data_IF_688771086707
#
_entry.id   IF_688771086707
#
_cell.length_a   1.000
_cell.length_b   1.000
_cell.length_c   1.000
_cell.angle_alpha   90.00
_cell.angle_beta   90.00
_cell.angle_gamma   90.00
#
_symmetry.space_group_name_H-M   'P 1'
#
loop_
_entity.id
_entity.type
_entity.pdbx_description
1 polymer ?
#
# COMPACT_ATOMS: atom_id res chain seq x y z
N UNK A 1 -15.30 -1.04 -16.44
CA UNK A 1 -14.34 -1.60 -17.20
C UNK A 1 -14.83 -3.10 -17.09
N UNK A 2 -15.34 -4.10 -18.37
CA UNK A 2 -15.92 -4.81 -18.31
C UNK A 2 -14.86 -6.13 -17.83
N UNK A 3 -14.82 -6.41 -16.63
CA UNK A 3 -13.52 -7.33 -16.26
C UNK A 3 -14.45 -8.55 -16.01
N UNK A 4 -14.10 -9.74 -16.13
CA UNK A 4 -14.38 -10.99 -16.18
C UNK A 4 -14.27 -10.82 -14.64
N UNK A 5 -15.11 -11.49 -13.42
CA UNK A 5 -14.75 -11.89 -12.31
C UNK A 5 -13.92 -13.36 -12.11
N UNK A 6 -13.91 -14.15 -13.14
CA UNK A 6 -13.99 -15.38 -12.84
C UNK A 6 -12.15 -15.55 -13.27
N UNK A 7 -11.69 -14.32 -13.60
CA UNK A 7 -10.26 -13.95 -14.29
C UNK A 7 -9.59 -13.24 -13.63
N UNK A 8 -10.09 -12.73 -11.94
CA UNK A 8 -9.77 -11.79 -11.13
C UNK A 8 -8.89 -12.65 -10.10
N UNK A 9 -7.42 -11.95 -9.60
CA UNK A 9 -6.75 -12.32 -8.58
C UNK A 9 -6.71 -11.33 -7.53
N UNK A 10 -7.34 -11.18 -6.47
CA UNK A 10 -6.96 -10.51 -5.76
C UNK A 10 -6.26 -12.00 -4.47
N UNK A 11 -5.03 -10.92 -4.16
CA UNK A 11 -4.00 -11.13 -2.81
C UNK A 11 -4.07 -10.49 -1.83
N UNK A 12 -3.89 -10.88 -0.47
CA UNK A 12 -3.62 -10.03 0.39
C UNK A 12 -1.79 -10.47 1.12
N UNK A 13 -1.39 -9.58 1.69
CA UNK A 13 -0.54 -9.90 2.25
C UNK A 13 -0.16 -10.76 3.72
N UNK A 14 0.50 -11.67 3.61
CA UNK A 14 0.83 -12.73 4.99
C UNK A 14 1.75 -13.13 4.94
N UNK A 15 2.07 -12.90 6.30
CA UNK A 15 3.80 -13.47 6.76
C UNK A 15 4.47 -14.61 5.77
N UNK A 16 3.62 -15.40 5.26
CA UNK A 16 4.99 -16.46 4.83
C UNK A 16 4.13 -17.26 3.49
N UNK A 17 2.82 -16.31 2.86
CA UNK A 17 2.28 -16.60 1.70
C UNK A 17 1.44 -15.71 1.37
N UNK A 18 0.99 -14.99 0.52
CA UNK A 18 0.07 -14.46 0.17
C UNK A 18 -1.86 -15.19 0.25
N UNK A 19 -2.44 -14.51 0.97
CA UNK A 19 -3.27 -15.05 0.87
C UNK A 19 -4.38 -14.80 0.20
N UNK A 20 -5.03 -15.99 -0.20
CA UNK A 20 -5.81 -15.78 -1.71
C UNK A 20 -7.23 -15.42 -0.99
N UNK A 21 -7.82 -14.36 -1.73
CA UNK A 21 -9.02 -13.99 -1.55
C UNK A 21 -9.80 -13.82 -2.72
N UNK A 22 -9.43 -14.09 -4.09
CA UNK A 22 -10.11 -14.46 -5.74
C UNK A 22 -9.16 -15.00 -6.59
N UNK A 23 -9.40 -15.71 -7.05
CA UNK A 23 -8.76 -16.63 -8.00
C UNK A 23 -7.43 -17.10 -7.51
N UNK A 24 -6.53 -17.03 -7.46
CA UNK A 24 -4.74 -18.09 -7.80
C UNK A 24 -4.13 -16.65 -7.50
N UNK A 25 -2.79 -17.58 -6.72
CA UNK A 25 -1.77 -16.65 -6.65
C UNK A 25 -0.22 -17.27 -7.16
N UNK A 26 -0.55 -17.79 -8.40
CA UNK A 26 0.46 -18.71 -9.13
C UNK A 26 1.67 -17.19 -9.87
N UNK A 27 0.71 -16.61 -10.44
CA UNK A 27 1.78 -15.69 -10.84
C UNK A 27 2.86 -15.05 -10.07
N UNK A 28 2.18 -14.80 -8.68
CA UNK A 28 3.12 -14.03 -7.59
C UNK A 28 3.80 -15.05 -7.03
N UNK A 29 3.34 -16.27 -6.41
CA UNK A 29 3.87 -17.02 -6.27
C UNK A 29 5.22 -17.84 -6.88
N UNK A 30 4.68 -17.76 -8.17
CA UNK A 30 6.06 -18.69 -9.31
C UNK A 30 6.72 -17.11 -10.07
N UNK A 31 6.36 -15.97 -10.11
CA UNK A 31 7.17 -14.81 -11.00
C UNK A 31 7.29 -14.21 -10.17
N UNK A 32 6.91 -13.74 -9.44
CA UNK A 32 7.22 -12.36 -8.36
C UNK A 32 8.08 -12.53 -7.68
N UNK A 33 7.90 -13.51 -6.54
CA UNK A 33 8.34 -13.94 -5.32
C UNK A 33 9.34 -14.25 -5.55
N UNK A 34 9.62 -15.03 -6.35
CA UNK A 34 11.49 -15.74 -6.89
C UNK A 34 12.36 -14.07 -7.32
N UNK A 35 12.04 -13.18 -8.02
CA UNK A 35 12.78 -11.97 -8.36
C UNK A 35 13.22 -11.43 -6.90
N UNK A 36 11.98 -11.15 -6.08
CA UNK A 36 12.85 -10.50 -4.51
C UNK A 36 13.50 -11.51 -3.69
N UNK A 37 13.18 -12.57 -3.59
CA UNK A 37 13.80 -13.40 -2.83
C UNK A 37 15.58 -14.57 -3.17
N UNK A 38 15.39 -14.24 -4.92
CA UNK A 38 16.38 -14.56 -5.17
C UNK A 38 17.29 -13.96 -5.96
N UNK A 39 17.35 -12.89 -6.64
CA UNK A 39 17.70 -11.58 -7.74
C UNK A 39 18.10 -10.66 -7.24
N UNK A 40 19.37 -10.49 -7.68
CA UNK A 40 19.38 -8.51 -7.23
C UNK A 40 18.94 -7.94 -7.84
N UNK A 41 17.66 -7.15 -7.13
CA UNK A 41 16.57 -5.70 -8.06
C UNK A 41 17.58 -4.03 -7.97
N UNK A 42 18.57 -4.62 -8.02
CA UNK A 42 19.47 -2.95 -8.14
C UNK A 42 19.98 -3.44 -9.60
N UNK A 43 19.82 -4.41 -10.32
CA UNK A 43 20.25 -4.89 -11.60
C UNK A 43 19.06 -4.16 -12.42
N UNK A 44 18.96 -3.37 -13.55
CA UNK A 44 18.24 -2.72 -14.45
C UNK A 44 17.11 -4.14 -14.70
N UNK A 45 18.08 -4.88 -15.57
CA UNK A 45 17.32 -6.13 -15.86
C UNK A 45 16.46 -6.84 -15.12
N UNK A 46 16.90 -7.02 -13.82
CA UNK A 46 15.34 -7.75 -12.64
C UNK A 46 14.67 -6.45 -12.37
N UNK A 47 14.70 -5.26 -12.41
CA UNK A 47 14.17 -4.28 -12.13
C UNK A 47 12.81 -4.55 -13.21
N UNK A 48 13.34 -4.91 -14.42
CA UNK A 48 12.44 -4.85 -15.54
C UNK A 48 11.35 -5.82 -15.40
N UNK A 49 11.77 -6.76 -15.26
CA UNK A 49 11.19 -8.09 -15.15
C UNK A 49 10.05 -7.96 -13.78
N UNK A 50 10.41 -7.28 -12.65
CA UNK A 50 9.11 -6.93 -11.99
C UNK A 50 8.04 -5.88 -12.57
N UNK A 51 8.86 -4.89 -12.93
CA UNK A 51 7.99 -4.19 -13.70
C UNK A 51 6.93 -4.92 -14.99
N UNK A 52 7.38 -5.48 -15.44
CA UNK A 52 6.25 -6.41 -16.42
C UNK A 52 5.41 -7.32 -15.47
N UNK A 53 5.64 -7.51 -14.30
CA UNK A 53 4.53 -8.61 -14.02
C UNK A 53 3.65 -7.41 -13.25
N UNK A 54 4.48 -6.21 -12.09
CA UNK A 54 3.54 -5.46 -11.42
C UNK A 54 3.73 -4.00 -11.70
N UNK A 55 2.24 -2.96 -11.56
CA UNK A 55 2.40 -2.33 -11.69
C UNK A 55 3.66 -1.09 -10.95
N UNK A 56 4.16 -0.67 -10.94
CA UNK A 56 5.20 -0.12 -9.75
C UNK A 56 4.66 1.70 -9.95
N UNK A 57 4.04 1.69 -11.13
CA UNK A 57 3.63 2.90 -10.63
C UNK A 57 2.48 3.45 -9.30
N UNK A 58 1.73 2.71 -9.64
CA UNK A 58 1.02 1.90 -8.39
C UNK A 58 1.11 1.81 -7.21
N UNK A 59 2.15 0.97 -7.30
CA UNK A 59 2.56 0.79 -6.21
C UNK A 59 3.39 2.08 -5.69
N UNK A 60 3.90 2.83 -6.16
CA UNK A 60 4.91 4.15 -5.75
C UNK A 60 3.54 5.11 -4.99
N UNK A 61 2.74 5.30 -5.80
CA UNK A 61 1.88 5.89 -5.24
C UNK A 61 0.61 5.33 -4.10
N UNK A 62 0.66 3.92 -4.37
CA UNK A 62 0.14 3.56 -2.55
C UNK A 62 1.07 3.70 -1.41
N UNK A 63 2.34 3.48 -2.06
CA UNK A 63 3.38 3.65 -0.49
C UNK A 63 3.41 4.50 0.04
N UNK A 64 3.39 5.73 -0.61
CA UNK A 64 3.49 7.39 -0.82
C UNK A 64 2.35 7.90 0.37
N UNK A 65 1.21 7.05 -0.15
CA UNK A 65 -0.14 7.33 -0.01
C UNK A 65 -0.30 6.86 1.96
N UNK A 66 0.09 5.48 2.06
CA UNK A 66 -0.26 4.45 3.14
C UNK A 66 1.17 5.68 4.15
N UNK A 67 2.32 5.96 4.03
CA UNK A 67 3.22 6.61 4.58
C UNK A 67 2.76 7.84 5.05
N UNK A 68 1.98 9.29 4.32
CA UNK A 68 1.73 10.05 4.51
C UNK A 68 0.21 10.05 5.29
N UNK A 69 -0.55 8.72 5.75
CA UNK A 69 -1.51 8.80 6.53
C UNK A 69 -1.32 8.72 8.01
N UNK A 70 0.06 7.62 7.57
CA UNK A 70 0.48 7.22 8.98
C UNK A 70 -0.13 5.87 9.47
N UNK A 71 -0.71 4.66 8.24
CA UNK A 71 -1.87 3.42 8.81
C UNK A 71 -0.89 2.74 9.60
N UNK A 72 -1.51 2.91 10.81
CA UNK A 72 -0.90 2.09 11.90
C UNK A 72 -0.57 0.31 11.69
N UNK A 73 -1.64 -0.21 10.96
CA UNK A 73 -1.77 -1.77 10.83
C UNK A 73 -0.64 -2.06 9.42
N UNK A 74 -0.73 -0.95 8.73
CA UNK A 74 0.71 -1.17 7.25
C UNK A 74 1.74 -1.05 7.26
N UNK A 75 3.04 -1.43 7.12
CA UNK A 75 2.53 -2.66 6.26
C UNK A 75 2.65 -4.05 6.86
N UNK A 76 2.29 -4.18 7.95
CA UNK A 76 2.27 -5.55 8.51
C UNK A 76 0.81 -6.45 8.28
N UNK A 77 -0.66 -5.40 8.36
CA UNK A 77 -1.56 -6.03 7.26
C UNK A 77 -2.22 -5.24 6.19
N UNK A 78 -2.74 -5.27 6.02
CA UNK A 78 -3.74 -4.15 4.86
C UNK A 78 -3.19 -3.65 4.11
N UNK A 79 -2.21 -4.97 3.19
CA UNK A 79 -1.68 -5.24 1.88
C UNK A 79 -2.67 -5.94 0.87
N UNK A 80 -2.85 -5.35 0.33
CA UNK A 80 -3.92 -6.06 -0.92
C UNK A 80 -3.19 -5.84 -2.22
N UNK A 81 -3.33 -6.43 -3.39
CA UNK A 81 -3.31 -6.34 -4.60
C UNK A 81 -3.81 -7.39 -5.42
N UNK A 82 -4.43 -7.06 -7.04
CA UNK A 82 -5.32 -7.22 -7.45
C UNK A 82 -4.55 -7.10 -8.78
N UNK A 83 -5.53 -8.15 -9.79
CA UNK A 83 -5.19 -8.09 -11.57
C UNK A 83 -5.81 -9.00 -11.85
N UNK A 84 -6.24 -9.11 -13.40
CA UNK A 84 -6.40 -9.58 -14.76
C UNK A 84 -6.20 -10.66 -15.23
N UNK A 85 -5.95 -11.85 -15.12
CA UNK A 85 -5.70 -12.68 -15.64
C UNK A 85 -5.56 -12.67 -17.29
N UNK A 86 -6.93 -13.08 -17.82
CA UNK A 86 -7.08 -12.26 -19.19
C UNK A 86 -7.21 -10.98 -20.22
N UNK A 87 -6.83 -9.97 -19.64
CA UNK A 87 -7.11 -8.62 -20.17
C UNK A 87 -5.88 -7.69 -19.83
N UNK A 88 -5.28 -7.52 -21.35
CA UNK A 88 -3.80 -7.05 -21.47
C UNK A 88 -3.45 -5.72 -20.39
N UNK A 89 -4.55 -5.19 -19.99
CA UNK A 89 -4.37 -3.36 -19.76
C UNK A 89 -4.45 -3.79 -18.42
N UNK A 90 -5.06 -4.61 -17.68
CA UNK A 90 -5.06 -4.84 -16.47
C UNK A 90 -4.06 -6.33 -15.83
N UNK A 91 -3.25 -6.69 -16.33
CA UNK A 91 -2.33 -7.89 -16.04
C UNK A 91 -1.47 -7.89 -15.03
N UNK A 92 -0.52 -6.42 -15.12
CA UNK A 92 0.26 -6.28 -14.07
C UNK A 92 -0.90 -6.07 -12.38
N UNK A 93 -0.29 -6.63 -11.66
CA UNK A 93 -0.72 -6.55 -9.96
C UNK A 93 -0.64 -4.99 -9.69
N UNK A 94 -1.74 -4.50 -9.17
CA UNK A 94 -2.16 -3.07 -8.81
C UNK A 94 -2.12 -3.32 -7.05
N UNK A 95 -2.09 -2.45 -6.11
CA UNK A 95 -2.32 -2.24 -5.31
C UNK A 95 -3.64 -1.71 -4.96
N UNK A 96 -3.90 -1.69 -3.29
CA UNK A 96 -5.56 -1.64 -3.40
C UNK A 96 -5.38 -1.10 -2.32
N UNK A 97 -5.76 0.17 -2.40
CA UNK A 97 -5.84 1.06 -0.74
C UNK A 97 -7.23 1.17 -0.19
N UNK A 98 -7.02 0.37 1.30
CA UNK A 98 -8.43 -0.26 2.15
C UNK A 98 -7.65 0.13 3.02
N UNK A 99 -8.67 -0.24 4.15
CA UNK A 99 -8.59 -0.18 5.81
C UNK A 99 -7.97 1.01 6.14
N UNK A 100 -7.71 2.05 6.58
CA UNK A 100 -7.34 2.93 6.34
C UNK A 100 -8.16 4.00 7.65
N UNK A 101 -8.95 3.28 8.29
CA UNK A 101 -9.48 3.75 9.76
C UNK A 101 -8.43 4.34 10.30
N UNK A 102 -7.18 3.80 10.64
CA UNK A 102 -5.84 3.96 11.59
C UNK A 102 -5.21 4.52 11.07
N UNK A 103 -5.63 5.29 10.01
CA UNK A 103 -4.63 6.82 9.67
C UNK A 103 -4.67 7.59 10.39
N UNK A 104 -3.93 8.64 10.10
CA UNK A 104 -3.86 10.05 10.77
C UNK A 104 -4.17 9.53 12.64
N UNK A 105 -3.84 8.54 13.05
CA UNK A 105 -3.83 8.33 14.74
C UNK A 105 -2.74 9.51 15.35
N UNK A 106 -3.32 10.33 15.99
CA UNK A 106 -2.44 11.42 16.65
C UNK A 106 -1.63 11.51 17.42
N UNK A 107 -1.63 10.11 18.31
CA UNK A 107 0.08 9.77 18.63
C UNK A 107 0.90 9.56 18.44
N UNK A 108 1.11 9.34 16.68
CA UNK A 108 1.86 8.41 16.31
C UNK A 108 2.59 9.32 15.72
N UNK A 109 3.38 10.41 16.10
CA UNK A 109 4.41 11.32 15.29
C UNK A 109 5.52 10.25 14.64
N UNK A 110 6.14 9.44 14.74
CA UNK A 110 6.85 8.12 14.57
C UNK A 110 6.84 7.32 13.73
N UNK A 111 5.54 7.61 12.71
CA UNK A 111 6.11 6.75 11.67
C UNK A 111 6.03 7.26 10.72
N UNK A 112 7.55 8.12 10.80
CA UNK A 112 7.65 8.65 9.51
C UNK A 112 8.36 8.10 8.32
N UNK A 113 8.83 6.77 9.05
CA UNK A 113 9.74 6.53 7.52
C UNK A 113 9.36 4.76 7.33
N UNK A 114 9.35 4.21 6.17
CA UNK A 114 9.76 3.15 6.19
C UNK A 114 10.76 2.12 6.41
N UNK A 115 11.69 2.79 7.33
CA UNK A 115 13.05 2.53 7.95
C UNK A 115 12.92 2.74 9.54
N UNK A 116 11.82 3.39 9.68
CA UNK A 116 11.77 3.42 11.40
C UNK A 116 10.74 1.84 11.54
N UNK A 117 10.00 1.35 10.66
CA UNK A 117 9.27 0.14 11.19
C UNK A 117 11.07 -0.76 10.48
N UNK A 118 11.82 -0.78 10.35
CA UNK A 118 12.49 -1.81 9.80
C UNK A 118 13.67 -1.71 11.22
N UNK A 119 13.56 -1.03 11.57
CA UNK A 119 14.69 -0.77 13.34
C UNK A 119 13.63 -1.04 14.73
N UNK A 120 12.30 -0.88 14.62
CA UNK A 120 11.64 -1.00 15.56
C UNK A 120 10.97 -2.81 15.66
N UNK A 121 10.32 -3.17 14.40
CA UNK A 121 9.85 -3.95 14.54
C UNK A 121 10.44 -5.31 13.75
N UNK A 122 11.38 -5.09 12.64
CA UNK A 122 11.74 -6.27 12.14
C UNK A 122 13.22 -7.03 12.45
N UNK A 123 14.49 -6.81 13.04
CA UNK A 123 14.67 -6.83 14.34
C UNK A 123 14.63 -8.04 14.96
N UNK A 124 13.26 -8.08 15.37
CA UNK A 124 12.97 -9.19 16.37
C UNK A 124 11.69 -10.20 15.88
N UNK A 125 11.45 -9.40 14.57
CA UNK A 125 10.54 -10.40 13.73
C UNK A 125 11.00 -11.57 12.65
N UNK A 126 10.93 -12.48 12.61
CA UNK A 126 11.06 -13.77 12.25
C UNK A 126 10.72 -13.32 10.97
N UNK A 127 11.59 -13.50 9.89
CA UNK A 127 11.39 -13.64 8.21
C UNK A 127 9.86 -13.78 7.71
N UNK A 128 9.35 -14.68 8.27
CA UNK A 128 8.12 -14.58 7.78
C UNK A 128 6.95 -13.91 8.20
N UNK A 129 6.89 -12.83 9.32
CA UNK A 129 6.34 -12.17 9.54
C UNK A 129 6.26 -10.80 9.13
N UNK A 130 7.03 -10.51 8.00
CA UNK A 130 6.81 -9.52 6.87
C UNK A 130 6.20 -9.81 5.73
N UNK A 131 4.66 -8.54 5.97
CA UNK A 131 4.27 -8.79 4.15
C UNK A 131 4.87 -8.83 3.17
N UNK A 132 4.92 -9.95 2.12
CA UNK A 132 5.94 -10.09 0.89
C UNK A 132 5.98 -8.57 -0.20
N UNK A 133 4.58 -8.03 -0.09
CA UNK A 133 4.98 -6.73 -0.79
C UNK A 133 5.55 -5.68 -0.51
N UNK A 134 6.17 -5.76 1.11
CA UNK A 134 6.74 -4.54 1.51
C UNK A 134 7.81 -5.14 1.08
N UNK A 135 8.17 -6.48 1.52
CA UNK A 135 9.50 -7.12 0.87
C UNK A 135 10.31 -6.06 -0.57
N UNK A 136 9.13 -6.57 -1.43
CA UNK A 136 9.16 -6.25 -2.95
C UNK A 136 9.65 -4.67 -2.36
N UNK A 137 9.08 -3.68 -2.24
CA UNK A 137 9.48 -2.54 -2.38
C UNK A 137 10.67 -1.83 -1.71
N UNK A 138 11.02 -2.50 -0.47
CA UNK A 138 12.70 -2.59 -0.02
C UNK A 138 13.87 -3.10 -0.95
N UNK A 139 13.29 -4.39 -1.54
CA UNK A 139 14.43 -5.07 -2.31
C UNK A 139 14.18 -4.07 -4.25
N UNK A 140 13.29 -3.25 -4.18
CA UNK A 140 13.36 -2.23 -5.61
C UNK A 140 14.10 -1.18 -5.04
N UNK A 141 13.65 -0.84 -3.26
CA UNK A 141 14.81 0.76 -3.47
C UNK A 141 16.31 1.05 -3.61
N UNK A 142 16.52 -0.43 -3.85
CA UNK A 142 18.05 -0.90 -4.02
C UNK A 142 18.73 -0.32 -5.90
N UNK A 143 17.49 -0.39 -6.26
CA UNK A 143 17.66 -0.17 -7.72
C UNK A 143 17.10 1.57 -7.51
N UNK A 144 18.50 2.21 -8.50
CA UNK A 144 18.32 3.45 -8.62
C UNK A 144 17.74 4.53 -9.42
N UNK A 145 16.92 3.69 -10.65
CA UNK A 145 16.18 3.80 -11.49
C UNK A 145 14.27 4.16 -10.71
N UNK A 146 14.06 2.83 -9.58
CA UNK A 146 12.90 3.15 -8.77
C UNK A 146 13.31 4.18 -7.91
N UNK A 147 14.19 3.80 -7.01
CA UNK A 147 14.78 5.22 -5.99
C UNK A 147 14.37 6.55 -6.21
N UNK A 148 15.48 7.21 -7.82
CA UNK A 148 14.69 8.18 -8.19
C UNK A 148 13.14 8.42 -8.58
N UNK A 149 12.43 7.66 -9.15
CA UNK A 149 11.44 7.93 -9.69
C UNK A 149 10.09 7.72 -8.44
N UNK A 150 10.77 7.04 -7.11
CA UNK A 150 10.03 6.90 -5.99
C UNK A 150 9.88 8.05 -5.84
N UNK A 151 11.08 8.99 -5.04
CA UNK A 151 11.77 10.24 -4.67
C UNK A 151 10.97 11.40 -5.66
N UNK A 152 11.13 11.67 -6.89
CA UNK A 152 10.63 12.34 -7.66
C UNK A 152 8.55 12.46 -7.20
N UNK A 153 8.09 11.05 -7.40
CA UNK A 153 7.14 11.16 -6.94
C UNK A 153 6.55 11.49 -6.08
N UNK A 154 7.35 11.31 -4.45
CA UNK A 154 7.00 11.74 -3.65
C UNK A 154 6.97 13.18 -3.38
N UNK A 155 8.16 14.06 -3.89
CA UNK A 155 7.97 15.33 -4.02
C UNK A 155 6.63 16.20 -4.22
N UNK A 156 6.54 15.56 -5.86
CA UNK A 156 4.79 15.98 -6.19
C UNK A 156 3.78 15.48 -5.36
N UNK A 157 3.78 14.62 -4.92
CA UNK A 157 2.60 13.91 -4.18
C UNK A 157 2.73 15.42 -2.96
N UNK A 158 4.09 16.35 -1.85
CA UNK A 158 3.95 16.66 -1.05
C UNK A 158 3.70 18.47 -1.55
N UNK A 159 3.90 18.21 -2.76
CA UNK A 159 4.14 19.84 -2.93
C UNK A 159 2.73 20.26 -3.57
N UNK A 160 1.98 19.03 -4.12
CA UNK A 160 0.74 19.13 -5.20
C UNK A 160 -0.64 18.29 -4.30
N UNK A 161 -0.32 17.22 -4.12
CA UNK A 161 -1.37 16.72 -3.82
C UNK A 161 -2.09 16.47 -2.28
N UNK A 162 -1.16 16.68 -1.46
CA UNK A 162 -0.86 16.66 -0.34
C UNK A 162 -0.47 18.23 0.27
N UNK A 163 -0.55 19.18 -0.54
CA UNK A 163 -0.25 20.54 -0.04
C UNK A 163 -1.98 20.69 1.00
N UNK A 164 -1.33 21.17 2.30
CA UNK A 164 -2.20 21.48 3.34
C UNK A 164 -3.50 22.25 3.53
N UNK A 165 -3.53 23.14 2.04
CA UNK A 165 -4.78 24.08 1.62
C UNK A 165 -5.86 23.13 1.02
N UNK A 166 -5.33 22.31 0.20
CA UNK A 166 -5.93 21.30 -0.65
C UNK A 166 -6.44 20.07 0.35
N UNK A 167 -5.83 19.65 1.18
CA UNK A 167 -6.13 18.55 2.20
C UNK A 167 -7.27 19.37 2.93
N UNK A 168 -7.22 20.55 3.71
CA UNK A 168 -8.07 21.26 4.62
C UNK A 168 -9.36 21.49 3.76
N UNK A 169 -9.41 21.62 2.70
CA UNK A 169 -10.19 21.81 1.51
C UNK A 169 -11.21 20.64 1.38
N UNK A 170 -10.53 19.79 1.31
CA UNK A 170 -11.40 18.59 0.56
C UNK A 170 -12.32 17.94 2.00
N UNK A 171 -11.25 17.92 3.10
CA UNK A 171 -11.81 17.91 4.55
C UNK A 171 -13.14 18.83 5.24
N UNK A 172 -12.87 20.10 4.77
CA UNK A 172 -13.83 20.54 4.80
C UNK A 172 -15.52 20.46 3.97
N UNK A 173 -15.28 20.31 2.78
CA UNK A 173 -16.25 19.28 1.77
C UNK A 173 -16.60 18.58 2.14
N UNK A 174 -16.15 17.37 2.87
CA UNK A 174 -16.68 16.21 3.52
C UNK A 174 -17.52 16.64 4.86
N UNK A 175 -16.90 17.10 5.58
CA UNK A 175 -17.62 17.70 6.99
C UNK A 175 -18.70 18.24 6.50
N UNK A 176 -19.21 19.15 5.73
CA UNK A 176 -20.08 20.02 4.90
C UNK A 176 -21.16 19.11 4.49
N UNK A 177 -20.62 18.02 3.58
CA UNK A 177 -21.26 16.85 3.13
C UNK A 177 -22.09 16.13 4.11
N UNK A 178 -21.20 15.55 4.86
CA UNK A 178 -22.19 14.82 6.45
C UNK A 178 -22.70 15.66 7.46
N UNK A 179 -22.82 16.94 7.53
CA UNK A 179 -23.12 17.68 7.67
C UNK A 179 -24.04 17.65 9.49
N UNK A 180 -25.38 17.64 9.77
CA UNK A 180 -26.25 17.04 10.82
C UNK A 180 -26.08 15.72 11.11
N UNK A 181 -25.61 14.87 9.90
CA UNK A 181 -25.64 13.34 10.35
C UNK A 181 -24.58 12.90 11.53
N UNK A 182 -23.45 13.76 11.37
CA UNK A 182 -22.65 12.81 12.19
C UNK A 182 -23.17 13.64 14.11
N UNK A 183 -24.06 14.12 14.31
CA UNK A 183 -24.82 13.90 15.17
C UNK A 183 -25.78 13.06 15.66
N UNK A 184 -26.29 12.24 14.79
CA UNK A 184 -27.11 11.39 14.87
C UNK A 184 -26.38 10.22 14.97
N UNK A 185 -25.01 10.00 14.31
CA UNK A 185 -24.20 8.79 14.74
C UNK A 185 -23.72 9.25 15.86
N UNK A 186 -23.57 9.70 16.44
CA UNK A 186 -22.70 10.15 17.69
C UNK A 186 -24.10 9.61 18.84
N UNK A 187 -24.77 10.09 18.59
CA UNK A 187 -26.46 9.89 19.18
C UNK A 187 -26.69 8.26 19.27
N UNK A 188 -26.57 7.78 18.26
CA UNK A 188 -26.80 6.21 18.18
C UNK A 188 -25.97 5.46 18.84
N UNK A 189 -24.67 5.63 18.33
CA UNK A 189 -23.41 5.13 18.51
C UNK A 189 -22.77 5.75 19.67
N UNK A 190 -23.02 6.07 20.88
CA UNK A 190 -22.00 6.87 21.81
C UNK A 190 -20.92 6.23 22.18
N UNK A 191 -20.50 5.06 22.13
CA UNK A 191 -19.06 4.30 22.44
C UNK A 191 -17.57 5.05 21.80
N UNK A 192 -17.71 6.60 20.89
CA UNK A 192 -16.61 7.15 20.74
C UNK A 192 -15.84 7.72 21.83
N UNK A 193 -16.82 7.75 22.68
CA UNK A 193 -16.39 8.83 23.54
C UNK A 193 -15.20 8.58 24.62
N UNK A 194 -14.29 7.12 24.21
CA UNK A 194 -13.41 6.39 25.42
C UNK A 194 -12.19 6.74 24.59
N UNK A 195 -11.70 7.86 23.51
CA UNK A 195 -10.48 8.03 22.81
C UNK A 195 -10.31 9.49 23.20
N UNK A 196 -10.15 9.87 24.13
CA UNK A 196 -10.13 11.70 24.60
C UNK A 196 -8.61 10.97 25.85
#
# INVERSE_FOLDING_TARGET
YELDRDFIDILQGFPDYPGINDGTADQFVNEVLPLFLYEDLSLDQNYEKVNELMDLDNMIDYFIAQTYIANDYWPGSNMKWWRSQNNTEFNKSKWIFFDVDFGFVLDRKEILWLGDYYQVGVENVPFPQIAPGYLLFDALMENKTFEIKFLERYLYFIEDVFDPTRVEDILQEMIDEIGTEWIKHEETWPYYKYYD
#
